data_IF_614399918497
#
_entry.id   IF_614399918497
#
_cell.length_a   1.000
_cell.length_b   1.000
_cell.length_c   1.000
_cell.angle_alpha   90.00
_cell.angle_beta   90.00
_cell.angle_gamma   90.00
#
_symmetry.space_group_name_H-M   'P 1'
#
loop_
_entity.id
_entity.type
_entity.pdbx_description
1 polymer ?
#
# COMPACT_ATOMS: atom_id res chain seq x y z
N UNK A 1 11.22 22.11 5.54
CA UNK A 1 10.90 21.31 6.62
C UNK A 1 12.05 21.07 7.61
N UNK A 2 12.20 21.10 8.94
CA UNK A 2 12.67 20.76 10.04
C UNK A 2 12.71 19.45 10.82
N UNK A 3 13.45 18.44 11.21
CA UNK A 3 12.97 17.11 11.43
C UNK A 3 14.32 16.97 12.69
N UNK A 4 13.66 16.93 13.91
CA UNK A 4 14.63 17.04 15.03
C UNK A 4 14.47 14.87 15.71
N UNK A 5 15.79 14.19 15.15
CA UNK A 5 15.22 13.13 15.26
C UNK A 5 16.90 12.49 16.05
N UNK A 6 16.18 11.37 17.08
CA UNK A 6 16.76 10.87 17.76
C UNK A 6 17.64 9.40 17.68
N UNK A 7 18.40 8.50 18.11
CA UNK A 7 18.39 6.95 18.27
C UNK A 7 17.41 5.91 19.00
N UNK A 8 17.65 5.15 18.48
CA UNK A 8 16.43 4.35 18.92
C UNK A 8 16.67 4.45 20.54
N UNK A 9 17.90 5.10 21.12
CA UNK A 9 17.57 5.29 22.73
C UNK A 9 17.60 6.45 23.46
N UNK A 10 16.69 7.53 22.54
CA UNK A 10 15.96 8.90 22.37
C UNK A 10 17.30 9.94 22.45
N UNK A 11 18.45 9.33 22.54
CA UNK A 11 19.62 10.27 21.88
C UNK A 11 19.94 10.93 21.08
N UNK A 12 20.64 12.08 21.21
CA UNK A 12 21.18 13.08 19.91
C UNK A 12 22.01 12.07 19.30
N UNK A 13 21.30 11.62 17.95
CA UNK A 13 22.71 11.23 16.87
C UNK A 13 24.29 11.74 16.70
N UNK A 14 25.15 11.95 17.14
CA UNK A 14 26.28 12.59 17.61
C UNK A 14 27.23 11.60 15.92
N UNK A 15 27.01 10.34 15.86
CA UNK A 15 27.93 9.46 14.86
C UNK A 15 27.74 10.56 13.52
N UNK A 16 29.12 11.01 13.15
CA UNK A 16 28.90 11.82 11.78
C UNK A 16 28.21 9.97 10.79
N UNK A 17 28.86 9.83 10.32
CA UNK A 17 28.46 8.51 9.32
C UNK A 17 27.48 8.56 9.11
N UNK A 18 26.26 8.08 10.50
CA UNK A 18 24.66 8.18 10.54
C UNK A 18 24.51 9.48 10.10
N UNK A 19 25.35 10.97 10.15
CA UNK A 19 24.52 12.02 10.17
C UNK A 19 24.85 12.38 8.16
N UNK A 20 25.95 11.80 8.76
CA UNK A 20 25.70 11.81 6.66
C UNK A 20 24.97 11.04 6.06
N UNK A 21 24.90 9.51 6.23
CA UNK A 21 24.04 8.74 5.51
C UNK A 21 22.62 9.22 5.94
N UNK A 22 22.17 10.30 6.79
CA UNK A 22 20.48 10.73 6.77
C UNK A 22 20.55 11.69 5.93
N UNK A 23 21.62 12.84 5.62
CA UNK A 23 21.82 13.74 4.74
C UNK A 23 21.82 13.73 3.72
N UNK A 24 22.54 12.62 3.31
CA UNK A 24 22.94 12.09 1.58
C UNK A 24 21.02 11.31 1.69
N UNK A 25 20.36 10.59 2.50
CA UNK A 25 19.14 9.94 1.89
C UNK A 25 18.01 11.62 1.92
N UNK A 26 18.21 12.49 2.86
CA UNK A 26 17.51 13.46 2.79
C UNK A 26 17.86 14.73 1.65
N UNK A 27 19.03 14.59 1.33
CA UNK A 27 19.64 15.38 0.31
C UNK A 27 19.47 14.37 -0.93
N UNK A 28 18.73 13.77 -1.47
CA UNK A 28 17.90 13.55 -2.16
C UNK A 28 17.68 15.34 -2.79
N UNK A 29 18.70 15.61 -3.45
CA UNK A 29 18.24 16.46 -4.26
C UNK A 29 17.02 16.93 -4.87
N UNK A 30 16.52 17.90 -4.87
CA UNK A 30 14.96 18.40 -5.27
C UNK A 30 15.49 17.49 -6.85
N UNK A 31 14.19 16.32 -6.68
CA UNK A 31 13.97 15.25 -7.74
C UNK A 31 13.10 16.42 -8.50
N UNK A 32 14.04 17.71 -9.23
CA UNK A 32 13.75 18.11 -10.20
C UNK A 32 12.60 17.14 -10.88
N UNK A 33 11.35 16.48 -11.40
CA UNK A 33 11.39 15.85 -12.25
C UNK A 33 11.80 15.26 -13.37
N UNK A 34 13.39 15.45 -12.99
CA UNK A 34 14.57 14.63 -14.19
C UNK A 34 14.73 13.23 -13.80
N UNK A 35 14.50 13.15 -12.62
CA UNK A 35 14.59 11.50 -11.79
C UNK A 35 13.24 10.89 -12.60
N UNK A 36 12.63 11.46 -13.02
CA UNK A 36 11.15 11.00 -13.79
C UNK A 36 11.92 10.91 -15.44
N UNK A 37 12.31 11.67 -15.97
CA UNK A 37 13.30 11.85 -17.15
C UNK A 37 13.96 10.53 -17.63
N UNK A 38 14.98 9.98 -16.48
CA UNK A 38 15.90 9.02 -16.47
C UNK A 38 14.53 8.08 -16.57
N UNK A 39 13.59 7.62 -16.05
CA UNK A 39 12.88 6.51 -17.19
C UNK A 39 11.63 6.80 -17.77
N UNK A 40 12.61 7.59 -19.01
CA UNK A 40 10.98 8.21 -19.65
C UNK A 40 10.47 7.23 -20.50
N UNK A 41 10.45 5.80 -20.04
CA UNK A 41 9.05 4.89 -20.51
C UNK A 41 7.63 5.16 -19.56
N UNK A 42 7.06 6.31 -20.32
CA UNK A 42 5.53 6.21 -19.47
C UNK A 42 5.08 4.89 -19.18
N UNK A 43 5.15 4.75 -18.03
CA UNK A 43 4.46 2.56 -17.97
C UNK A 43 2.86 3.11 -17.94
N UNK A 44 2.17 2.06 -18.25
CA UNK A 44 0.72 1.78 -17.57
C UNK A 44 0.69 1.30 -16.64
N UNK A 45 0.15 1.48 -15.24
CA UNK A 45 -1.20 1.36 -14.20
C UNK A 45 -2.24 0.68 -14.23
N UNK A 46 -2.49 -0.42 -14.57
CA UNK A 46 -3.63 -0.97 -13.89
C UNK A 46 -3.54 -1.29 -12.11
N UNK A 47 -5.11 0.07 -11.86
CA UNK A 47 -5.43 -0.19 -10.36
C UNK A 47 -6.73 -0.65 -10.15
N UNK A 48 -6.99 -2.15 -9.36
CA UNK A 48 -7.97 -2.52 -9.01
C UNK A 48 -8.10 -2.47 -7.36
N UNK A 49 -9.33 -2.25 -7.13
CA UNK A 49 -9.98 -2.47 -5.64
C UNK A 49 -11.03 -2.96 -5.54
N UNK A 50 -11.90 -3.30 -4.45
CA UNK A 50 -13.05 -3.81 -4.41
C UNK A 50 -13.22 -4.73 -3.12
N UNK A 51 -13.95 -5.91 -2.87
CA UNK A 51 -14.06 -6.60 -2.27
C UNK A 51 -12.83 -7.82 -2.19
N UNK A 52 -12.07 -8.38 -1.28
CA UNK A 52 -11.52 -9.39 -1.15
C UNK A 52 -12.00 -10.92 -1.84
N UNK A 53 -11.53 -11.57 -2.67
CA UNK A 53 -11.84 -13.10 -3.04
C UNK A 53 -10.32 -13.79 -3.43
N UNK A 54 -10.29 -14.76 -2.61
CA UNK A 54 -8.88 -15.50 -2.56
C UNK A 54 -8.84 -15.95 -3.95
N UNK A 55 -7.69 -16.21 -4.18
CA UNK A 55 -7.10 -16.06 -5.97
C UNK A 55 -7.59 -15.05 -6.57
N UNK A 56 -7.95 -13.66 -6.73
CA UNK A 56 -8.10 -12.88 -7.36
C UNK A 56 -6.62 -11.88 -7.88
N UNK A 57 -5.70 -12.18 -7.39
CA UNK A 57 -4.32 -11.94 -7.80
C UNK A 57 -3.72 -12.69 -8.83
N UNK A 58 -4.41 -14.19 -8.73
CA UNK A 58 -3.85 -15.23 -9.57
C UNK A 58 -4.54 -15.10 -10.75
N UNK A 59 -6.04 -14.69 -10.60
CA UNK A 59 -6.93 -14.63 -11.86
C UNK A 59 -6.47 -13.03 -12.80
N UNK A 60 -6.30 -12.22 -12.36
CA UNK A 60 -5.83 -11.55 -12.52
C UNK A 60 -4.22 -10.98 -13.44
N UNK A 61 -3.26 -11.85 -12.90
CA UNK A 61 -2.34 -12.38 -13.35
C UNK A 61 -2.11 -12.82 -14.50
N UNK A 62 -3.08 -13.72 -14.42
CA UNK A 62 -3.27 -14.99 -15.50
C UNK A 62 -3.91 -14.03 -17.28
N UNK A 63 -5.00 -13.33 -16.57
CA UNK A 63 -5.64 -12.62 -17.76
C UNK A 63 -4.61 -11.54 -18.38
N UNK A 64 -3.81 -11.33 -18.02
CA UNK A 64 -2.96 -10.23 -18.23
C UNK A 64 -1.46 -10.82 -19.47
N UNK A 65 -1.33 -12.10 -18.81
CA UNK A 65 -0.22 -13.41 -19.48
C UNK A 65 -0.99 -13.41 -20.35
N UNK A 66 -2.43 -14.30 -20.60
CA UNK A 66 -3.35 -14.46 -21.80
C UNK A 66 -3.39 -13.45 -22.81
N UNK A 67 -3.14 -12.12 -22.81
CA UNK A 67 -3.02 -10.91 -23.18
C UNK A 67 -1.61 -10.50 -23.54
N UNK A 68 -0.72 -11.42 -23.41
CA UNK A 68 1.17 -10.71 -23.40
C UNK A 68 1.47 -9.52 -23.23
N UNK A 69 0.42 -9.66 -21.55
CA UNK A 69 1.25 -8.36 -21.31
C UNK A 69 1.83 -8.63 -19.88
N UNK A 70 3.08 -8.03 -19.82
CA UNK A 70 4.23 -8.31 -18.98
C UNK A 70 4.24 -7.43 -17.97
N UNK A 71 4.50 -7.55 -16.48
CA UNK A 71 4.33 -7.07 -15.46
C UNK A 71 5.47 -6.54 -14.76
N UNK A 72 5.71 -4.99 -14.79
CA UNK A 72 7.37 -4.68 -14.49
C UNK A 72 6.94 -4.17 -12.43
N UNK A 73 6.32 -4.06 -12.16
CA UNK A 73 5.52 -4.41 -10.87
C UNK A 73 4.53 -4.23 -10.24
N UNK A 74 4.31 -5.04 -8.96
CA UNK A 74 2.81 -5.51 -8.03
C UNK A 74 2.58 -4.74 -7.17
N UNK A 75 2.22 -4.13 -6.24
CA UNK A 75 1.83 -3.94 -5.44
C UNK A 75 0.16 -4.44 -4.61
N UNK A 76 0.63 -4.98 -3.70
CA UNK A 76 -0.67 -5.60 -3.39
C UNK A 76 -1.12 -5.42 -1.89
N UNK A 77 -2.20 -4.87 -1.34
CA UNK A 77 -2.95 -4.99 -0.14
C UNK A 77 -4.10 -4.98 0.41
N UNK A 78 -4.61 -6.37 0.92
CA UNK A 78 -5.47 -7.02 1.50
C UNK A 78 -5.60 -6.31 3.08
N UNK A 79 -6.67 -5.85 3.57
CA UNK A 79 -7.63 -6.15 4.59
C UNK A 79 -8.59 -6.32 4.84
N UNK A 80 -8.71 -7.11 5.96
CA UNK A 80 -10.41 -7.72 6.35
C UNK A 80 -11.00 -8.21 5.07
N UNK A 81 -11.79 -7.62 4.58
CA UNK A 81 -13.03 -8.47 3.27
C UNK A 81 -12.80 -7.42 2.07
N UNK A 82 -11.35 -6.22 2.17
CA UNK A 82 -11.10 -5.71 0.79
C UNK A 82 -9.70 -5.75 0.50
N UNK A 83 -9.37 -5.48 -0.78
CA UNK A 83 -7.91 -5.36 -1.46
C UNK A 83 -8.05 -3.95 -2.34
N UNK A 84 -6.84 -3.89 -2.44
CA UNK A 84 -6.35 -2.92 -3.14
C UNK A 84 -5.14 -3.50 -4.06
N UNK A 85 -5.11 -3.03 -5.49
CA UNK A 85 -3.76 -3.47 -5.74
C UNK A 85 -3.66 -2.33 -7.15
N UNK A 86 -2.11 -2.48 -7.38
CA UNK A 86 -1.36 -1.67 -8.56
C UNK A 86 -0.51 -2.12 -9.35
N UNK A 87 -0.95 -2.57 -10.78
CA UNK A 87 0.25 -3.54 -11.01
C UNK A 87 0.43 -2.41 -12.23
N UNK A 88 1.88 -2.43 -12.37
CA UNK A 88 2.80 -2.00 -13.76
C UNK A 88 2.84 -2.53 -15.00
N UNK A 89 2.80 -2.26 -16.17
CA UNK A 89 3.26 -2.69 -17.14
C UNK A 89 4.20 -2.26 -17.42
N UNK A 90 5.42 -3.30 -18.34
CA UNK A 90 6.96 -2.75 -18.72
C UNK A 90 6.82 -1.64 -19.89
N UNK A 91 5.63 -1.89 -20.50
CA UNK A 91 5.63 -1.20 -22.12
C UNK A 91 4.36 -0.24 -21.77
N UNK A 92 4.59 1.33 -22.41
CA UNK A 92 3.23 1.82 -22.19
C UNK A 92 2.12 1.71 -23.10
N UNK A 93 0.95 1.92 -22.95
CA UNK A 93 0.16 1.69 -23.78
C UNK A 93 -0.71 2.68 -24.26
N UNK A 94 -1.91 2.50 -25.61
CA UNK A 94 -2.08 3.71 -25.92
C UNK A 94 -3.81 4.13 -25.74
N UNK A 95 -3.85 4.83 -25.28
CA UNK A 95 -5.57 5.01 -23.96
C UNK A 95 -6.62 4.52 -25.10
N UNK A 96 -6.24 4.14 -26.40
CA UNK A 96 -7.55 3.19 -27.08
C UNK A 96 -7.52 1.72 -26.39
N UNK A 97 -6.35 0.93 -26.67
CA UNK A 97 -5.38 -0.23 -25.75
C UNK A 97 -6.11 -0.07 -24.56
N UNK A 98 -5.46 1.03 -23.56
CA UNK A 98 -6.19 1.30 -22.06
C UNK A 98 -7.58 0.95 -21.98
N UNK A 99 -8.19 1.67 -22.99
CA UNK A 99 -9.86 1.41 -22.53
C UNK A 99 -10.45 0.02 -22.65
N UNK A 100 -9.78 -0.91 -23.97
CA UNK A 100 -9.89 -2.24 -24.22
C UNK A 100 -9.22 -3.16 -23.21
N UNK A 101 -8.39 -3.43 -22.61
CA UNK A 101 -8.08 -3.36 -21.63
C UNK A 101 -8.80 -3.61 -20.82
N UNK A 102 -8.96 -2.56 -19.86
CA UNK A 102 -9.44 -2.37 -19.24
C UNK A 102 -11.72 -3.15 -19.15
N UNK A 103 -12.10 -2.90 -20.30
CA UNK A 103 -13.13 -3.49 -20.76
C UNK A 103 -13.22 -5.02 -20.60
N UNK A 104 -11.97 -5.40 -21.03
CA UNK A 104 -11.88 -6.92 -20.98
C UNK A 104 -11.57 -7.37 -19.99
N UNK A 105 -10.58 -6.70 -18.68
CA UNK A 105 -10.67 -7.40 -17.50
C UNK A 105 -11.69 -7.18 -16.70
N UNK A 106 -12.76 -5.80 -16.77
CA UNK A 106 -14.31 -6.26 -16.12
C UNK A 106 -14.97 -7.07 -16.84
N UNK A 107 -15.25 -7.45 -17.91
CA UNK A 107 -16.25 -8.00 -18.49
C UNK A 107 -15.69 -9.82 -17.89
N UNK A 108 -14.03 -9.93 -18.07
CA UNK A 108 -13.91 -11.61 -17.07
C UNK A 108 -14.20 -11.66 -15.86
N UNK A 109 -13.65 -10.88 -15.22
CA UNK A 109 -13.81 -10.57 -13.98
C UNK A 109 -15.44 -10.82 -13.45
N UNK A 110 -16.30 -9.55 -14.06
CA UNK A 110 -17.69 -10.02 -13.74
C UNK A 110 -18.47 -11.02 -14.06
N UNK A 111 -17.96 -11.72 -14.86
CA UNK A 111 -18.45 -13.22 -14.97
C UNK A 111 -18.02 -14.05 -13.85
N UNK A 112 -17.15 -14.12 -13.27
CA UNK A 112 -16.80 -14.34 -12.18
C UNK A 112 -17.17 -14.29 -10.80
N UNK A 113 -17.79 -13.15 -10.67
CA UNK A 113 -18.29 -12.64 -9.85
C UNK A 113 -20.28 -12.83 -9.42
N UNK A 114 -20.49 -12.36 -10.74
CA UNK A 114 -21.87 -12.61 -10.82
C UNK A 114 -22.06 -14.37 -10.21
N UNK A 115 -21.27 -15.06 -9.82
CA UNK A 115 -21.11 -16.69 -9.89
C UNK A 115 -20.64 -16.64 -8.42
N UNK A 116 -19.97 -15.74 -7.76
CA UNK A 116 -19.82 -15.72 -6.45
C UNK A 116 -20.53 -15.17 -5.60
N UNK A 117 -21.01 -13.80 -5.81
CA UNK A 117 -21.99 -13.01 -4.90
C UNK A 117 -21.61 -12.05 -4.13
N UNK A 118 -20.03 -12.00 -4.43
CA UNK A 118 -19.33 -10.78 -3.73
C UNK A 118 -19.18 -9.52 -4.51
N UNK A 119 -19.29 -8.58 -3.54
CA UNK A 119 -19.06 -7.19 -3.49
C UNK A 119 -18.24 -6.53 -5.55
N UNK A 120 -18.46 -5.24 -5.95
CA UNK A 120 -18.51 -4.68 -6.73
C UNK A 120 -16.97 -4.28 -6.79
N UNK A 121 -16.21 -4.66 -8.15
CA UNK A 121 -15.03 -5.10 -8.24
C UNK A 121 -14.75 -3.70 -9.19
N UNK A 122 -13.42 -3.04 -8.77
CA UNK A 122 -13.61 -2.00 -9.80
C UNK A 122 -12.38 -1.86 -10.31
N UNK A 123 -11.68 -1.56 -11.42
CA UNK A 123 -10.25 -1.33 -12.21
C UNK A 123 -10.91 -0.16 -13.47
N UNK A 124 -9.27 0.49 -13.10
CA UNK A 124 -8.99 1.53 -14.39
C UNK A 124 -7.27 1.32 -14.43
N UNK A 125 -7.24 1.04 -15.86
CA UNK A 125 -5.91 1.25 -16.68
C UNK A 125 -5.60 2.65 -16.90
N UNK A 126 -4.56 3.36 -16.50
CA UNK A 126 -4.13 4.27 -16.70
C UNK A 126 -2.49 4.10 -17.64
N UNK A 127 -2.83 4.82 -18.58
CA UNK A 127 -1.69 4.50 -20.11
C UNK A 127 -0.69 5.96 -19.32
N UNK A 128 -0.90 6.67 -19.00
CA UNK A 128 0.31 7.47 -18.54
C UNK A 128 1.16 6.89 -16.89
N UNK A 129 0.66 6.04 -16.98
CA UNK A 129 0.88 5.52 -15.32
C UNK A 129 0.33 6.16 -13.63
N UNK A 130 1.05 5.90 -12.65
CA UNK A 130 0.14 6.33 -11.88
C UNK A 130 0.69 7.70 -11.52
N UNK A 131 -0.33 8.66 -11.32
CA UNK A 131 0.22 9.97 -11.25
C UNK A 131 0.79 10.62 -9.74
N UNK A 132 1.41 9.64 -8.58
CA UNK A 132 1.75 9.75 -7.88
C UNK A 132 2.88 8.33 -7.26
N UNK A 133 3.29 8.42 -6.50
CA UNK A 133 4.15 7.14 -5.54
C UNK A 133 2.82 6.10 -5.43
N UNK A 134 3.69 4.71 -5.78
CA UNK A 134 2.77 3.45 -5.86
C UNK A 134 2.25 3.35 -4.68
N UNK A 135 2.58 3.89 -3.71
CA UNK A 135 2.35 3.07 -1.96
C UNK A 135 1.33 4.11 -1.63
N UNK A 136 1.78 4.93 -1.98
CA UNK A 136 0.69 6.37 -1.61
C UNK A 136 -0.80 6.39 -2.31
N UNK A 137 -0.19 5.76 -3.62
CA UNK A 137 -1.76 5.65 -4.50
C UNK A 137 -2.73 4.14 -4.29
N UNK A 138 -1.73 3.47 -3.74
CA UNK A 138 -2.48 1.82 -3.18
C UNK A 138 -3.34 2.33 -1.96
N UNK A 139 -2.62 3.71 -1.07
CA UNK A 139 -2.62 3.70 0.00
C UNK A 139 -4.40 4.57 0.22
N UNK A 140 -4.49 5.74 -0.79
CA UNK A 140 -5.59 6.23 -1.34
C UNK A 140 -6.53 5.18 -2.15
N UNK A 141 -6.31 4.02 -2.46
CA UNK A 141 -7.21 3.36 -3.33
C UNK A 141 -8.34 2.68 -2.10
N UNK A 142 -7.16 2.43 -0.83
CA UNK A 142 -8.22 1.65 -0.03
C UNK A 142 -8.51 2.54 0.90
N UNK A 143 -8.73 3.62 0.75
CA UNK A 143 -9.39 4.85 1.95
C UNK A 143 -10.71 4.69 1.10
N UNK A 144 -10.53 5.06 -0.31
CA UNK A 144 -11.91 5.87 -1.52
C UNK A 144 -13.18 5.07 -1.05
N UNK A 145 -12.89 3.87 -0.98
CA UNK A 145 -14.28 2.88 -0.58
C UNK A 145 -14.62 2.47 0.78
N UNK A 146 -13.52 2.53 2.06
CA UNK A 146 -13.80 1.74 3.15
C UNK A 146 -15.47 2.39 3.84
N UNK A 147 -16.48 1.55 3.93
CA UNK A 147 -17.50 1.57 4.38
C UNK A 147 -17.01 2.39 6.12
N UNK A 148 -18.18 3.04 6.38
CA UNK A 148 -18.21 3.95 7.84
C UNK A 148 -18.54 2.39 8.52
N UNK A 149 -17.03 1.66 8.94
CA UNK A 149 -17.56 0.46 9.76
C UNK A 149 -17.46 1.06 11.23
N UNK A 150 -18.48 0.86 12.52
CA UNK A 150 -18.39 1.31 14.02
C UNK A 150 -17.25 1.00 13.85
N UNK A 151 -16.39 1.99 14.85
CA UNK A 151 -15.10 1.75 15.50
C UNK A 151 -14.69 0.45 16.09
N UNK A 152 -14.45 -0.73 15.97
CA UNK A 152 -13.77 -1.57 16.67
C UNK A 152 -12.71 -1.06 17.29
N UNK A 153 -12.58 -1.11 18.82
CA UNK A 153 -11.92 -0.94 19.58
C UNK A 153 -10.60 -1.71 19.15
N UNK A 154 -9.66 -1.72 18.02
CA UNK A 154 -8.16 -2.19 18.04
C UNK A 154 -6.90 -2.01 19.26
N UNK A 155 -7.04 -3.46 19.93
CA UNK A 155 -6.06 -3.17 20.79
C UNK A 155 -5.03 -2.54 20.74
N UNK A 156 -4.80 -1.62 21.30
CA UNK A 156 -3.33 -0.99 21.39
C UNK A 156 -3.27 -0.03 19.93
N UNK A 157 -4.41 0.16 19.42
CA UNK A 157 -4.59 2.27 19.17
C UNK A 157 -5.68 2.84 19.60
N UNK A 158 -5.12 4.28 19.34
CA UNK A 158 -6.22 5.34 20.60
C UNK A 158 -5.66 6.80 19.32
N UNK A 159 -6.68 7.46 18.79
CA UNK A 159 -6.73 8.05 18.58
C UNK A 159 -7.78 9.38 18.50
N UNK A 160 -7.06 10.54 19.02
CA UNK A 160 -7.96 11.59 19.38
C UNK A 160 -7.45 12.93 18.68
N UNK A 161 -8.71 13.41 18.41
CA UNK A 161 -8.83 14.62 17.47
C UNK A 161 -9.93 15.65 18.26
N UNK A 162 -9.55 17.12 18.21
CA UNK A 162 -9.91 17.99 18.87
C UNK A 162 -9.47 19.63 18.33
N UNK A 163 -10.22 20.26 18.26
CA UNK A 163 -10.25 21.96 18.29
C UNK A 163 -9.01 22.72 19.35
N UNK A 164 -8.25 23.17 19.43
CA UNK A 164 -7.80 23.81 20.04
C UNK A 164 -8.03 24.93 19.84
N UNK A 165 -8.66 26.15 20.77
CA UNK A 165 -9.03 27.76 20.68
C UNK A 165 -8.02 28.43 20.87
N UNK A 166 -7.26 27.73 21.48
CA UNK A 166 -5.76 28.91 21.89
C UNK A 166 -4.73 28.94 20.77
N UNK A 167 -4.35 27.84 20.16
CA UNK A 167 -3.53 27.73 18.74
C UNK A 167 -4.76 28.13 17.40
N UNK A 168 -5.85 27.97 17.38
CA UNK A 168 -6.63 27.93 16.67
C UNK A 168 -6.46 26.61 15.36
N UNK A 169 -5.85 25.85 15.69
CA UNK A 169 -5.85 24.14 15.14
C UNK A 169 -6.49 23.42 15.41
N UNK A 170 -6.50 22.53 14.61
CA UNK A 170 -7.04 20.92 15.41
C UNK A 170 -6.32 20.57 15.25
N UNK A 171 -6.36 19.80 16.81
CA UNK A 171 -4.95 18.56 17.27
C UNK A 171 -5.31 17.13 16.64
N UNK A 172 -4.69 16.14 16.41
CA UNK A 172 -4.78 15.01 15.75
C UNK A 172 -3.52 14.29 16.80
N UNK A 173 -4.09 13.42 17.75
CA UNK A 173 -3.04 12.89 18.46
C UNK A 173 -3.04 10.93 17.93
N UNK A 174 -2.11 10.49 17.79
CA UNK A 174 -1.96 9.06 17.33
C UNK A 174 -1.56 8.30 18.03
N UNK A 175 -1.74 7.38 19.25
CA UNK A 175 -0.86 6.32 19.83
C UNK A 175 -1.29 4.83 19.84
N UNK A 176 -0.20 4.26 19.25
CA UNK A 176 0.04 2.62 18.79
C UNK A 176 1.48 2.23 19.08
N UNK A 177 1.44 0.78 18.74
CA UNK A 177 2.38 0.16 18.92
C UNK A 177 3.60 0.49 18.11
N UNK A 178 4.70 0.36 18.11
CA UNK A 178 5.73 1.09 16.80
C UNK A 178 5.50 -0.06 15.99
N UNK A 179 5.68 0.57 14.75
CA UNK A 179 6.11 -0.57 13.66
C UNK A 179 6.54 0.57 12.22
N UNK A 180 7.23 -0.38 10.91
CA UNK A 180 7.60 0.35 9.98
C UNK A 180 6.62 1.20 9.34
N UNK A 181 6.74 2.45 8.88
CA UNK A 181 6.33 3.30 7.76
C UNK A 181 4.95 3.62 8.65
N UNK A 182 4.73 3.99 10.10
CA UNK A 182 3.38 3.46 10.96
C UNK A 182 3.26 5.19 10.55
N UNK A 183 4.17 6.62 10.68
CA UNK A 183 4.19 7.43 10.52
C UNK A 183 4.06 8.07 9.15
N UNK A 184 4.38 7.71 7.96
CA UNK A 184 4.10 7.49 6.34
C UNK A 184 2.69 6.93 6.42
N UNK A 185 2.34 6.19 6.91
CA UNK A 185 0.30 5.76 6.77
C UNK A 185 -0.32 6.49 7.27
N UNK A 186 0.26 7.72 8.50
CA UNK A 186 -0.53 8.15 9.01
C UNK A 186 -0.60 9.69 8.05
N UNK A 187 0.46 10.34 8.00
CA UNK A 187 0.28 11.34 6.85
C UNK A 187 -0.26 11.56 5.46
N UNK A 188 -0.05 9.82 4.95
CA UNK A 188 -0.80 9.82 4.02
C UNK A 188 -2.11 10.12 4.29
N UNK A 189 -3.43 9.27 5.03
CA UNK A 189 -4.12 9.36 5.34
C UNK A 189 -4.40 10.66 6.06
N UNK A 190 -4.00 11.41 6.39
CA UNK A 190 -4.38 12.90 6.32
C UNK A 190 -4.17 13.87 5.08
N UNK A 191 -3.48 13.32 4.07
CA UNK A 191 -3.22 14.27 3.10
C UNK A 191 -4.34 13.55 2.27
N UNK A 192 -4.63 12.25 1.72
CA UNK A 192 -6.37 11.76 1.36
C UNK A 192 -7.11 12.44 2.27
N UNK A 193 -7.49 12.58 3.02
CA UNK A 193 -8.41 13.40 3.51
C UNK A 193 -8.65 14.70 3.71
N UNK A 194 -7.64 15.05 2.82
CA UNK A 194 -7.98 16.82 2.56
C UNK A 194 -7.42 17.60 3.63
N UNK A 195 -6.85 16.80 4.58
CA UNK A 195 -6.05 17.45 6.19
C UNK A 195 -4.40 18.11 5.65
N UNK A 196 -4.01 18.97 6.22
CA UNK A 196 -2.99 19.72 5.58
C UNK A 196 -2.12 19.45 7.03
N UNK A 197 -0.80 19.23 7.54
CA UNK A 197 -0.02 19.10 8.29
C UNK A 197 0.94 20.83 8.28
N UNK A 198 0.34 21.15 9.58
CA UNK A 198 1.34 22.31 9.50
C UNK A 198 2.43 22.07 10.58
N UNK A 199 2.25 21.49 11.79
CA UNK A 199 3.13 21.05 12.55
C UNK A 199 3.09 19.77 13.15
N UNK A 200 4.08 19.12 13.56
CA UNK A 200 3.90 17.83 13.83
C UNK A 200 5.00 17.29 15.06
N UNK A 201 4.95 16.53 16.28
CA UNK A 201 5.37 15.52 16.67
C UNK A 201 5.43 14.65 16.60
N UNK A 202 6.77 13.30 16.95
CA UNK A 202 6.50 11.56 16.88
C UNK A 202 7.61 11.22 17.47
N UNK A 203 7.06 10.95 18.89
CA UNK A 203 7.75 10.27 20.03
C UNK A 203 8.16 8.81 19.84
N UNK A 204 9.13 8.40 20.75
CA UNK A 204 9.27 6.47 20.52
C UNK A 204 9.23 6.45 21.85
N UNK A 205 8.06 5.58 23.06
CA UNK A 205 8.65 5.46 24.15
C UNK A 205 8.58 4.02 24.53
N UNK A 206 9.39 2.66 24.68
CA UNK A 206 9.29 1.52 25.63
C UNK A 206 8.14 0.82 24.78
N UNK A 207 8.46 1.52 23.23
CA UNK A 207 7.44 0.43 21.75
C UNK A 207 6.08 1.01 21.69
N UNK A 208 6.19 2.54 22.50
CA UNK A 208 4.87 2.84 21.97
C UNK A 208 5.08 3.98 20.88
N UNK A 209 4.21 4.08 20.21
CA UNK A 209 4.46 5.34 19.12
C UNK A 209 3.20 6.53 19.28
N UNK A 210 4.03 7.66 19.88
CA UNK A 210 3.05 8.93 19.72
C UNK A 210 3.47 9.82 19.06
N UNK A 211 2.50 9.85 18.08
CA UNK A 211 1.86 11.35 17.01
C UNK A 211 1.44 12.26 17.52
N UNK A 212 1.43 13.58 16.97
CA UNK A 212 0.58 14.63 17.17
C UNK A 212 1.00 15.79 16.61
N UNK A 213 -0.16 16.21 15.60
CA UNK A 213 0.11 16.89 14.51
C UNK A 213 -1.27 17.73 14.57
N UNK A 214 -0.82 19.16 14.37
CA UNK A 214 -1.57 20.03 14.59
C UNK A 214 -1.88 20.79 12.55
N UNK A 215 -3.35 20.35 12.30
CA UNK A 215 -3.57 20.19 10.95
C UNK A 215 -4.59 21.33 10.84
N UNK A 216 -4.64 21.59 9.52
CA UNK A 216 -6.27 22.24 9.18
C UNK A 216 -6.64 21.63 8.02
N UNK A 217 -7.39 22.20 7.07
CA UNK A 217 -8.25 21.50 6.29
C UNK A 217 -7.50 22.22 4.57
N UNK A 218 -7.39 21.28 3.77
CA UNK A 218 -6.71 21.84 2.38
C UNK A 218 -7.00 23.15 2.12
N UNK A 219 -8.50 23.71 2.72
CA UNK A 219 -8.60 25.06 2.45
C UNK A 219 -8.32 25.92 3.31
N UNK A 220 -7.30 25.50 3.93
CA UNK A 220 -6.83 26.44 5.48
C UNK A 220 -8.20 26.52 6.41
N UNK A 221 -9.64 26.05 6.35
CA UNK A 221 -10.34 26.04 7.38
C UNK A 221 -9.63 25.16 8.64
N UNK A 222 -9.80 25.35 10.13
CA UNK A 222 -9.89 24.42 11.33
C UNK A 222 -11.25 23.43 10.85
N UNK A 223 -10.87 21.70 11.23
CA UNK A 223 -11.54 21.24 11.56
C UNK A 223 -12.58 20.85 12.73
N UNK A 224 -13.41 21.49 12.67
CA UNK A 224 -14.59 22.23 13.85
C UNK A 224 -15.90 20.82 13.99
N UNK A 225 -16.06 20.13 12.95
CA UNK A 225 -17.48 19.04 13.02
C UNK A 225 -16.75 18.07 12.88
N UNK A 226 -17.90 17.55 14.31
CA UNK A 226 -17.50 15.95 15.02
C UNK A 226 -17.85 15.17 13.96
N UNK A 227 -18.76 15.49 13.15
CA UNK A 227 -18.65 14.35 11.86
C UNK A 227 -17.47 14.38 11.55
N UNK A 228 -16.95 15.26 10.36
CA UNK A 228 -15.43 15.20 10.03
C UNK A 228 -14.52 14.51 11.18
N UNK A 229 -14.86 14.85 12.32
CA UNK A 229 -13.12 14.28 13.33
C UNK A 229 -13.74 12.98 13.44
N UNK A 230 -15.07 12.66 13.52
CA UNK A 230 -15.24 11.34 13.34
C UNK A 230 -15.07 10.05 12.50
N UNK A 231 -14.89 10.74 10.80
CA UNK A 231 -14.62 10.36 9.80
C UNK A 231 -12.75 10.20 10.03
N UNK A 232 -12.27 11.22 10.31
CA UNK A 232 -10.71 11.13 10.27
C UNK A 232 -10.24 10.17 11.15
N UNK A 233 -11.25 9.83 12.03
CA UNK A 233 -10.70 8.90 13.40
C UNK A 233 -10.76 7.74 12.78
N UNK A 234 -11.43 7.51 12.12
CA UNK A 234 -11.83 5.91 11.20
C UNK A 234 -11.08 5.40 10.08
N UNK A 235 -10.25 6.52 9.82
CA UNK A 235 -9.42 6.52 8.53
C UNK A 235 -8.01 6.20 9.60
N UNK A 236 -7.99 7.10 10.34
CA UNK A 236 -6.28 7.29 11.34
C UNK A 236 -6.35 5.91 11.56
N UNK A 237 -7.00 5.26 12.65
CA UNK A 237 -7.06 4.25 13.16
C UNK A 237 -7.06 2.68 12.06
N UNK A 238 -8.02 2.69 11.10
CA UNK A 238 -7.30 1.83 9.80
C UNK A 238 -6.48 1.92 9.40
N UNK A 239 -5.79 2.92 9.15
CA UNK A 239 -4.25 3.08 8.89
C UNK A 239 -3.32 3.01 9.56
N UNK A 240 -3.71 2.85 10.59
CA UNK A 240 -2.44 2.41 11.97
C UNK A 240 -2.84 0.95 12.06
N UNK A 241 -3.78 0.08 11.69
CA UNK A 241 -4.00 -1.28 11.80
C UNK A 241 -3.84 -1.60 10.49
N UNK A 242 -4.04 -1.53 9.66
CA UNK A 242 -4.31 -2.01 7.55
C UNK A 242 -2.60 -2.53 7.32
N UNK A 243 -2.14 -1.99 7.58
CA UNK A 243 -0.48 -2.43 7.38
C UNK A 243 0.35 -3.51 7.85
N UNK A 244 -0.30 -4.25 9.04
CA UNK A 244 0.32 -4.65 9.68
C UNK A 244 0.34 -6.37 8.80
N UNK A 245 1.16 -6.87 8.36
CA UNK A 245 1.43 -7.83 7.44
C UNK A 245 1.07 -8.97 8.42
N UNK A 246 -0.46 -9.26 8.13
CA UNK A 246 -0.54 -10.74 8.70
C UNK A 246 -0.79 -12.12 7.77
N UNK A 247 0.24 -12.92 8.81
CA UNK A 247 0.29 -13.95 7.92
C UNK A 247 1.50 -14.54 7.76
N UNK A 248 1.99 -15.31 7.28
CA UNK A 248 3.31 -16.28 6.74
C UNK A 248 4.55 -14.95 5.61
N UNK A 249 5.70 -14.75 6.39
CA UNK A 249 6.25 -13.79 5.09
C UNK A 249 6.73 -15.15 4.50
N UNK A 250 6.57 -14.95 2.96
CA UNK A 250 7.51 -15.65 1.78
C UNK A 250 8.33 -14.95 1.30
N UNK A 251 9.94 -15.16 0.92
CA UNK A 251 10.31 -14.39 -0.38
C UNK A 251 10.53 -15.23 -0.99
N UNK A 252 10.36 -14.83 -2.36
CA UNK A 252 10.96 -15.63 -3.43
C UNK A 252 11.77 -14.95 -4.38
N UNK A 253 13.08 -15.41 -4.19
CA UNK A 253 14.42 -14.85 -5.36
C UNK A 253 14.62 -15.92 -6.21
N UNK A 254 14.53 -15.53 -7.91
CA UNK A 254 14.68 -16.30 -8.68
C UNK A 254 14.93 -15.78 -10.08
N UNK A 255 15.22 -16.11 -11.02
CA UNK A 255 15.69 -15.14 -12.28
C UNK A 255 14.29 -14.85 -12.82
N UNK A 256 14.56 -13.07 -13.17
CA UNK A 256 12.77 -12.47 -13.76
C UNK A 256 13.22 -13.59 -14.95
N UNK A 257 11.68 -13.27 -15.58
CA UNK A 257 11.06 -14.16 -16.19
C UNK A 257 9.49 -13.29 -16.33
N UNK A 258 8.89 -12.88 -17.93
CA UNK A 258 7.80 -13.20 -18.52
C UNK A 258 6.65 -14.28 -17.39
N UNK A 259 5.54 -13.58 -17.05
CA UNK A 259 4.59 -14.23 -16.42
C UNK A 259 5.31 -14.67 -14.77
N UNK A 260 6.61 -14.97 -14.10
CA UNK A 260 6.81 -15.18 -12.98
C UNK A 260 5.46 -14.91 -12.11
N UNK A 261 5.57 -13.93 -11.77
CA UNK A 261 4.60 -13.40 -10.90
C UNK A 261 2.90 -14.26 -10.86
N UNK A 262 2.36 -14.71 -11.86
CA UNK A 262 1.10 -15.42 -12.64
C UNK A 262 1.56 -16.86 -12.06
N UNK A 263 2.60 -17.37 -12.53
CA UNK A 263 3.42 -18.94 -11.85
C UNK A 263 2.80 -18.62 -10.51
N UNK A 264 3.26 -17.91 -9.88
CA UNK A 264 3.71 -17.55 -8.06
C UNK A 264 2.50 -17.76 -7.64
N UNK A 265 2.05 -16.65 -7.86
CA UNK A 265 0.63 -16.54 -7.57
C UNK A 265 -0.65 -17.41 -7.84
N UNK A 266 -0.59 -18.39 -9.06
CA UNK A 266 -1.06 -19.36 -9.59
C UNK A 266 -0.61 -20.77 -8.27
N UNK A 267 0.63 -20.78 -8.17
CA UNK A 267 1.04 -22.05 -6.90
C UNK A 267 0.72 -21.83 -5.60
N UNK A 268 0.55 -20.39 -5.10
CA UNK A 268 -0.16 -19.76 -3.79
C UNK A 268 -1.44 -20.38 -3.98
N UNK A 269 -2.00 -19.95 -5.30
CA UNK A 269 -3.67 -20.14 -5.16
C UNK A 269 -3.96 -21.91 -4.95
N UNK A 270 -3.40 -22.92 -5.64
CA UNK A 270 -3.38 -23.94 -5.95
C UNK A 270 -3.29 -24.91 -3.96
N UNK A 271 -2.51 -23.64 -3.87
CA UNK A 271 -2.06 -24.50 -2.20
C UNK A 271 -3.14 -23.95 -1.08
N UNK A 272 -4.28 -23.21 -1.45
CA UNK A 272 -5.16 -22.94 -0.78
C UNK A 272 -4.59 -21.56 0.19
N UNK A 273 -3.85 -21.18 -0.11
CA UNK A 273 -3.25 -19.27 0.15
C UNK A 273 -3.65 -18.84 -0.41
N UNK A 274 -3.64 -17.48 0.73
CA UNK A 274 -4.32 -16.33 0.07
C UNK A 274 -3.40 -15.25 0.35
N UNK A 275 -2.91 -14.36 -0.50
CA UNK A 275 -2.28 -13.04 -0.43
C UNK A 275 -2.62 -11.99 0.09
N UNK A 276 -2.29 -11.11 0.98
CA UNK A 276 -2.39 -10.52 1.88
C UNK A 276 -1.46 -9.27 1.45
N UNK A 277 -0.44 -9.52 1.75
CA UNK A 277 0.53 -8.16 0.80
C UNK A 277 1.06 -8.66 0.18
N UNK A 278 1.86 -8.25 -1.18
CA UNK A 278 2.78 -8.42 -1.67
C UNK A 278 3.08 -7.28 -2.53
N UNK A 279 4.84 -7.43 -2.84
CA UNK A 279 5.64 -6.36 -3.52
C UNK A 279 6.52 -7.16 -4.22
N UNK A 280 5.96 -7.30 -5.84
CA UNK A 280 6.87 -7.37 -6.85
C UNK A 280 7.30 -6.42 -7.78
N UNK A 281 8.85 -6.60 -7.55
CA UNK A 281 9.96 -5.33 -8.31
C UNK A 281 10.44 -6.08 -9.40
N UNK A 282 10.64 -5.83 -10.63
CA UNK A 282 11.35 -6.51 -11.33
C UNK A 282 12.80 -5.93 -11.25
N UNK A 283 13.97 -6.77 -11.27
CA UNK A 283 15.26 -6.49 -11.54
C UNK A 283 15.56 -5.48 -13.10
N UNK A 284 16.41 -4.60 -12.42
CA UNK A 284 16.91 -3.69 -13.70
C UNK A 284 16.87 -4.13 -15.14
N UNK A 285 17.33 -5.40 -15.13
CA UNK A 285 18.15 -5.63 -16.77
C UNK A 285 17.12 -6.84 -16.75
N UNK A 286 16.66 -7.70 -18.07
CA UNK A 286 17.07 -8.74 -18.53
C UNK A 286 17.85 -9.38 -17.69
N UNK A 287 17.15 -11.00 -16.83
CA UNK A 287 17.96 -11.91 -16.38
C UNK A 287 19.18 -11.60 -15.19
N UNK A 288 18.15 -10.38 -14.74
CA UNK A 288 18.82 -9.96 -12.84
C UNK A 288 17.54 -10.86 -12.15
N UNK A 289 18.29 -11.23 -10.61
CA UNK A 289 17.47 -11.85 -10.21
C UNK A 289 16.41 -11.04 -9.56
N UNK A 290 14.94 -11.24 -9.51
CA UNK A 290 14.42 -10.72 -9.04
C UNK A 290 13.60 -10.95 -7.55
N UNK A 291 13.39 -9.68 -6.58
CA UNK A 291 12.74 -10.55 -5.07
C UNK A 291 11.58 -9.78 -5.34
N UNK A 292 10.65 -10.77 -4.58
CA UNK A 292 9.49 -11.23 -4.59
C UNK A 292 8.89 -11.31 -3.04
N UNK A 293 8.26 -10.28 -2.60
CA UNK A 293 7.65 -10.59 -1.31
C UNK A 293 6.06 -10.82 -1.01
N UNK A 294 5.97 -11.87 -0.50
CA UNK A 294 4.64 -12.26 0.11
C UNK A 294 4.34 -12.26 1.37
N UNK A 295 2.88 -11.59 1.67
CA UNK A 295 2.64 -12.61 2.91
C UNK A 295 1.50 -13.53 2.48
N UNK A 296 1.54 -14.33 3.16
CA UNK A 296 0.36 -15.38 2.77
C UNK A 296 -0.36 -15.92 4.38
N UNK A 297 -1.63 -16.18 4.39
CA UNK A 297 -2.73 -16.54 5.16
C UNK A 297 -3.27 -18.04 4.46
N UNK A 298 -3.89 -19.30 4.99
CA UNK A 298 -5.10 -19.84 4.42
C UNK A 298 -6.71 -19.23 3.80
N UNK A 299 -6.70 -19.83 2.71
CA UNK A 299 -7.70 -19.34 2.22
C UNK A 299 -8.83 -18.81 2.67
N UNK A 300 -9.79 -19.44 3.84
CA UNK A 300 -10.11 -19.53 5.25
C UNK A 300 -9.61 -18.66 6.04
N UNK A 301 -8.83 -17.47 6.07
CA UNK A 301 -8.55 -16.89 6.63
C UNK A 301 -7.31 -16.81 7.84
N UNK A 302 -7.64 -17.78 8.40
CA UNK A 302 -6.24 -18.43 9.18
C UNK A 302 -5.03 -18.53 8.65
N UNK A 303 -4.31 -18.98 10.02
CA UNK A 303 -2.61 -18.90 9.78
C UNK A 303 -2.09 -20.52 8.90
N UNK A 304 -1.48 -19.48 7.78
CA UNK A 304 -0.70 -20.37 6.79
C UNK A 304 0.23 -21.73 7.35
N UNK A 305 -0.10 -22.84 6.60
CA UNK A 305 1.03 -23.91 7.43
C UNK A 305 2.13 -23.89 6.62
N UNK A 306 3.37 -23.76 7.56
CA UNK A 306 4.45 -23.79 7.12
C UNK A 306 5.30 -24.74 6.07
N UNK A 307 4.07 -25.87 6.26
CA UNK A 307 4.84 -27.58 5.40
C UNK A 307 4.36 -26.92 3.96
N UNK A 308 2.69 -26.49 4.11
CA UNK A 308 2.31 -26.11 2.61
C UNK A 308 2.80 -24.94 1.76
N UNK A 309 3.18 -23.88 2.75
CA UNK A 309 4.44 -23.07 1.69
C UNK A 309 5.71 -23.13 1.67
N UNK A 310 6.54 -24.19 2.01
CA UNK A 310 7.62 -24.61 1.42
C UNK A 310 7.57 -25.73 0.54
N UNK A 311 6.19 -26.46 0.43
CA UNK A 311 6.29 -27.26 -0.74
C UNK A 311 5.65 -26.64 -1.80
N UNK A 312 5.10 -25.71 -1.90
CA UNK A 312 4.73 -24.68 -2.74
C UNK A 312 6.20 -24.15 -3.51
N UNK A 313 7.18 -23.92 -2.54
CA UNK A 313 8.37 -22.84 -2.86
C UNK A 313 9.61 -23.58 -3.57
N UNK A 314 9.17 -25.24 -3.22
CA UNK A 314 9.34 -25.87 -4.05
C UNK A 314 9.09 -26.13 -5.33
N UNK A 315 8.02 -25.85 -6.23
CA UNK A 315 7.31 -25.64 -7.20
C UNK A 315 7.25 -24.66 -7.58
N UNK A 316 7.73 -23.44 -7.24
CA UNK A 316 8.17 -22.25 -7.81
C UNK A 316 9.68 -22.28 -8.41
N UNK A 317 10.23 -22.73 -7.49
CA UNK A 317 12.15 -22.53 -8.18
C UNK A 317 12.49 -24.22 -8.68
#
# INVERSE_FOLDING_TARGET
DVFYVTDGRGKKIEDAATQESIRNMLSIKKIEPESTKSRGASTTAIEVWGCDKPGLLSEITRLLVDNKLDLSNALVWTHKTRFAMILSLGEPMKGKEAKELQHYLMTSLEVAEELSGTGELRIQVKPEGPERHLERRLHSLMIQNEPMEELEAHAGVDVDIYFEHDSGYTVVRVESPDRPRLMFDTVCTLAETFVDVIHGCVEVKEGLYSQEYFVKHSNGDCITSEKHMLLLKQHLVASAVRRNPTGLKVEVTCQDRVGLLADITKELSKADLNVTLASAVRGETPGTSSRETFYVTSASGGPACKKTVEQCCQQIG
#
